data_IF_630075871778
#
_entry.id   IF_630075871778
#
_cell.length_a   1.000
_cell.length_b   1.000
_cell.length_c   1.000
_cell.angle_alpha   90.00
_cell.angle_beta   90.00
_cell.angle_gamma   90.00
#
_symmetry.space_group_name_H-M   'P 1'
#
loop_
_entity.id
_entity.type
_entity.pdbx_description
1 polymer ?
#
# COMPACT_ATOMS: atom_id res chain seq x y z
N UNK A 1 -20.18 -3.51 -29.66
CA UNK A 1 -19.02 -2.58 -30.35
C UNK A 1 -17.58 -2.87 -29.30
N UNK A 2 -16.40 -3.45 -29.49
CA UNK A 2 -15.57 -3.60 -28.58
C UNK A 2 -15.15 -1.98 -28.63
N UNK A 3 -14.78 -1.98 -27.39
CA UNK A 3 -14.33 -0.56 -27.05
C UNK A 3 -12.79 -0.34 -27.06
N UNK A 4 -12.37 -0.21 -28.09
CA UNK A 4 -10.92 -0.26 -28.28
C UNK A 4 -9.95 0.68 -27.80
N UNK A 5 -10.77 1.98 -27.41
CA UNK A 5 -9.99 3.59 -27.34
C UNK A 5 -10.32 3.17 -25.57
N UNK A 6 -10.69 2.28 -24.76
CA UNK A 6 -11.04 2.00 -23.71
C UNK A 6 -10.11 0.71 -23.32
N UNK A 7 -9.84 -0.21 -24.05
CA UNK A 7 -8.61 -1.27 -23.84
C UNK A 7 -7.03 -0.11 -24.13
N UNK A 8 -7.00 0.66 -24.77
CA UNK A 8 -6.06 1.24 -24.91
C UNK A 8 -5.31 2.55 -23.30
N UNK A 9 -6.82 3.20 -23.20
CA UNK A 9 -7.01 4.09 -22.09
C UNK A 9 -6.64 2.97 -20.37
N UNK A 10 -7.22 1.70 -20.84
CA UNK A 10 -6.94 1.04 -19.19
C UNK A 10 -5.28 0.58 -19.71
N UNK A 11 -4.78 0.18 -20.43
CA UNK A 11 -3.07 -0.03 -20.64
C UNK A 11 -2.26 0.94 -20.44
N UNK A 12 -2.70 2.26 -20.68
CA UNK A 12 -2.02 3.58 -20.23
C UNK A 12 -2.17 3.83 -19.03
N UNK A 13 -3.09 3.78 -18.22
CA UNK A 13 -3.71 3.98 -17.06
C UNK A 13 -3.04 3.23 -16.40
N UNK A 14 -2.69 1.42 -16.52
CA UNK A 14 -1.65 0.72 -15.70
C UNK A 14 0.24 0.90 -15.69
N UNK A 15 0.08 1.51 -17.06
CA UNK A 15 1.58 1.51 -17.15
C UNK A 15 1.96 2.77 -16.03
N UNK A 16 1.22 4.17 -15.77
CA UNK A 16 1.23 4.68 -15.75
C UNK A 16 1.24 4.71 -14.21
N UNK A 17 0.22 3.86 -14.01
CA UNK A 17 0.33 3.77 -12.31
C UNK A 17 1.33 3.04 -11.93
N UNK A 18 1.82 1.78 -12.62
CA UNK A 18 3.34 1.58 -12.71
C UNK A 18 4.95 2.58 -12.02
N UNK A 19 4.71 3.35 -12.98
CA UNK A 19 5.57 4.42 -12.86
C UNK A 19 5.37 5.61 -11.48
N UNK A 20 4.28 5.40 -11.22
CA UNK A 20 3.95 6.41 -9.96
C UNK A 20 4.32 5.63 -9.00
N UNK A 21 4.20 4.44 -8.61
CA UNK A 21 4.63 3.39 -7.67
C UNK A 21 5.47 3.54 -7.67
N UNK A 22 6.86 3.34 -8.35
CA UNK A 22 7.95 3.41 -8.51
C UNK A 22 8.93 4.62 -7.55
N UNK A 23 8.23 5.58 -8.44
CA UNK A 23 8.73 7.13 -8.17
C UNK A 23 8.32 7.53 -6.68
N UNK A 24 6.89 6.64 -6.38
CA UNK A 24 6.78 6.88 -4.39
C UNK A 24 7.66 5.92 -3.80
N UNK A 25 7.95 5.05 -4.31
CA UNK A 25 8.65 4.09 -3.60
C UNK A 25 10.36 4.33 -2.80
N UNK A 26 10.99 5.19 -4.25
CA UNK A 26 12.05 5.96 -4.42
C UNK A 26 11.86 6.92 -3.53
N UNK A 27 10.60 7.92 -3.19
CA UNK A 27 10.85 8.79 -2.13
C UNK A 27 10.42 8.38 -0.84
N UNK A 28 10.35 6.53 -0.97
CA UNK A 28 9.65 6.38 0.50
C UNK A 28 11.48 6.05 1.19
N UNK A 29 12.69 5.90 0.18
CA UNK A 29 14.20 5.31 0.48
C UNK A 29 14.83 6.62 0.85
N UNK A 30 14.40 8.00 0.77
CA UNK A 30 15.07 8.98 0.81
C UNK A 30 15.25 8.91 2.45
N UNK A 31 16.78 9.34 3.04
CA UNK A 31 16.69 9.61 3.97
C UNK A 31 15.99 10.55 4.66
N UNK A 32 15.95 11.95 3.70
CA UNK A 32 15.21 13.25 4.21
C UNK A 32 13.65 12.56 4.67
N UNK A 33 13.03 11.57 4.30
CA UNK A 33 11.66 11.85 4.71
C UNK A 33 11.65 10.25 5.64
N UNK A 34 12.39 9.91 5.91
CA UNK A 34 12.70 8.47 6.70
C UNK A 34 11.88 8.84 8.53
N UNK A 35 12.09 10.43 8.35
CA UNK A 35 11.49 10.64 10.40
C UNK A 35 10.35 11.03 9.76
N UNK A 36 9.48 11.60 8.29
CA UNK A 36 8.43 12.40 8.36
C UNK A 36 7.21 11.10 8.37
N UNK A 37 6.64 10.71 9.44
CA UNK A 37 5.76 9.69 9.20
C UNK A 37 4.77 10.74 9.01
N UNK A 38 4.18 11.64 8.56
CA UNK A 38 3.21 12.25 8.22
C UNK A 38 2.97 12.19 6.54
N UNK A 39 4.66 12.35 5.69
CA UNK A 39 4.43 12.31 4.82
C UNK A 39 4.79 10.74 4.31
N UNK A 40 5.75 10.12 4.87
CA UNK A 40 5.53 8.41 4.37
C UNK A 40 4.05 8.03 4.44
N UNK A 41 3.20 8.18 5.20
CA UNK A 41 1.88 7.95 5.50
C UNK A 41 1.16 8.02 4.37
N UNK A 42 1.02 9.56 3.61
CA UNK A 42 0.76 10.29 2.63
C UNK A 42 0.88 9.32 1.11
N UNK A 43 2.15 8.69 1.07
CA UNK A 43 2.90 8.10 0.30
C UNK A 43 2.52 7.05 0.12
N UNK A 44 2.18 6.17 1.24
CA UNK A 44 1.74 5.06 1.67
C UNK A 44 -0.13 4.98 0.87
N UNK A 45 -0.62 6.17 1.44
CA UNK A 45 -2.04 6.44 1.04
C UNK A 45 -1.83 6.04 -0.63
N UNK A 46 -1.16 7.02 -1.35
CA UNK A 46 -0.77 7.19 -2.79
C UNK A 46 -0.57 6.05 -3.19
N UNK A 47 0.65 5.14 -2.48
CA UNK A 47 0.51 3.92 -3.74
C UNK A 47 -0.86 2.76 -3.70
N UNK A 48 -1.82 2.40 -2.08
CA UNK A 48 -2.85 1.91 -2.15
C UNK A 48 -3.77 2.51 -3.11
N UNK A 49 -3.91 3.84 -3.64
CA UNK A 49 -4.90 4.72 -4.45
C UNK A 49 -3.96 3.18 -5.77
N UNK A 50 -3.23 2.81 -6.38
CA UNK A 50 -2.49 2.54 -7.38
C UNK A 50 -2.29 1.10 -7.27
N UNK A 51 -2.44 0.53 -5.91
CA UNK A 51 -2.00 -0.94 -5.83
C UNK A 51 -2.65 -1.43 -4.53
N UNK A 52 -3.83 -1.20 -3.97
CA UNK A 52 -4.52 -2.01 -3.23
C UNK A 52 -3.64 -2.75 -2.51
N UNK A 53 -2.98 -4.06 -3.19
CA UNK A 53 -2.71 -5.20 -1.99
C UNK A 53 -0.77 -5.09 -2.17
N UNK A 54 -0.62 -3.34 -2.11
CA UNK A 54 1.02 -3.07 -1.55
C UNK A 54 1.58 -3.51 -0.37
N UNK A 55 2.43 -4.99 -0.40
CA UNK A 55 2.65 -4.94 1.10
C UNK A 55 3.66 -4.38 1.40
N UNK A 56 4.48 -2.97 0.89
CA UNK A 56 5.34 -2.00 1.48
C UNK A 56 4.16 -0.88 2.16
N UNK A 57 3.49 -0.67 1.24
CA UNK A 57 2.59 0.33 2.34
C UNK A 57 2.12 -0.14 3.12
N UNK A 58 1.54 -1.54 2.86
CA UNK A 58 0.39 -2.22 4.04
C UNK A 58 1.58 -2.14 5.27
N UNK A 59 2.78 -2.24 5.16
CA UNK A 59 3.66 -1.98 6.56
C UNK A 59 4.36 -0.95 6.69
N UNK A 60 4.46 -0.15 5.89
CA UNK A 60 4.45 1.65 6.79
C UNK A 60 3.19 2.19 7.56
N UNK A 61 2.29 1.68 7.07
CA UNK A 61 1.29 2.43 7.49
C UNK A 61 0.84 1.94 8.95
N UNK A 62 1.24 0.75 9.26
CA UNK A 62 0.91 -0.83 9.89
C UNK A 62 1.76 0.16 11.29
N UNK A 63 3.39 0.52 11.02
CA UNK A 63 4.22 0.42 11.29
C UNK A 63 4.29 2.16 12.21
N UNK A 64 3.74 2.60 11.42
CA UNK A 64 3.89 4.54 12.07
C UNK A 64 3.11 4.06 12.94
N UNK A 65 1.60 3.60 12.94
CA UNK A 65 0.11 3.35 13.85
C UNK A 65 0.82 2.99 15.23
N UNK A 66 1.87 1.63 15.13
CA UNK A 66 1.92 0.95 15.89
C UNK A 66 2.99 1.97 16.62
N UNK A 67 4.32 2.92 16.49
CA UNK A 67 4.70 3.31 16.71
C UNK A 67 4.34 4.42 17.97
N UNK A 68 3.24 5.15 17.33
CA UNK A 68 2.36 6.23 17.67
C UNK A 68 0.82 5.99 18.63
N UNK A 69 1.27 4.72 19.46
CA UNK A 69 0.43 4.15 20.34
C UNK A 69 -1.25 3.89 19.30
N UNK A 70 -1.20 3.39 18.44
CA UNK A 70 -2.14 3.66 18.00
C UNK A 70 -2.69 2.23 17.25
N UNK A 71 -1.92 1.38 17.93
CA UNK A 71 -1.77 0.06 17.07
C UNK A 71 -3.79 -0.66 16.95
N UNK A 72 -4.65 0.16 17.64
CA UNK A 72 -6.14 -0.51 17.46
C UNK A 72 -6.50 -0.11 15.87
N UNK A 73 -5.53 1.17 15.00
CA UNK A 73 -5.85 1.70 13.93
C UNK A 73 -4.77 0.33 13.40
N UNK A 74 -3.66 0.20 13.44
CA UNK A 74 -3.17 -0.67 12.64
C UNK A 74 -3.55 -2.25 12.21
N UNK A 75 -3.93 -2.73 13.21
CA UNK A 75 -4.67 -3.58 13.17
C UNK A 75 -5.76 -3.93 12.22
N UNK A 76 -6.81 -2.67 12.65
CA UNK A 76 -7.96 -2.56 11.75
C UNK A 76 -7.77 -2.39 9.87
N UNK A 77 -6.54 -1.51 9.88
CA UNK A 77 -5.57 -1.74 8.77
C UNK A 77 -5.28 -2.77 7.96
N UNK A 78 -4.58 -3.37 8.65
CA UNK A 78 -4.16 -4.97 8.61
C UNK A 78 -5.47 -5.78 8.46
N UNK A 79 -6.30 -5.37 9.50
CA UNK A 79 -7.57 -6.51 8.71
C UNK A 79 -8.23 -6.52 8.05
N UNK A 80 -8.93 -5.29 7.59
CA UNK A 80 -9.18 -4.88 6.06
C UNK A 80 -8.46 -5.47 4.89
N UNK A 81 -7.03 -5.12 5.04
CA UNK A 81 -6.44 -5.47 4.44
C UNK A 81 -6.58 -7.21 3.58
N UNK A 82 -6.42 -7.85 4.96
CA UNK A 82 -6.52 -9.38 4.54
C UNK A 82 -7.73 -9.60 4.33
N UNK A 83 -8.81 -8.66 4.74
CA UNK A 83 -10.15 -9.08 4.05
C UNK A 83 -10.37 -9.29 2.70
N UNK A 84 -10.21 -8.20 2.15
CA UNK A 84 -10.19 -7.53 0.92
C UNK A 84 -9.22 -8.49 -0.43
N UNK A 85 -7.84 -8.96 0.49
CA UNK A 85 -7.31 -9.69 -0.51
C UNK A 85 -7.97 -11.13 -0.08
N UNK A 86 -8.17 -11.79 0.63
CA UNK A 86 -9.33 -12.76 0.43
C UNK A 86 -10.30 -12.93 -0.15
N UNK A 87 -10.90 -12.11 -0.45
CA UNK A 87 -12.52 -11.36 -1.03
C UNK A 87 -11.88 -11.57 -2.36
N UNK A 88 -10.94 -10.60 -2.44
CA UNK A 88 -10.42 -10.29 -4.15
C UNK A 88 -9.85 -11.47 -4.82
N UNK A 89 -9.29 -12.10 -4.11
CA UNK A 89 -7.76 -13.15 -4.88
C UNK A 89 -8.15 -15.01 -4.32
N UNK A 90 -9.39 -15.05 -3.61
CA UNK A 90 -9.63 -15.91 -3.22
C UNK A 90 -8.67 -16.88 -2.00
N UNK A 91 -8.03 -16.14 -1.23
CA UNK A 91 -7.13 -16.86 -1.14
C UNK A 91 -6.36 -16.09 0.39
N UNK A 92 -5.59 -16.37 1.78
CA UNK A 92 -6.14 -16.19 2.80
C UNK A 92 -4.37 -15.12 2.81
N UNK A 93 -4.15 -14.18 3.10
CA UNK A 93 -3.05 -13.48 2.94
C UNK A 93 -2.32 -14.07 4.36
N UNK A 94 -0.84 -14.45 3.80
CA UNK A 94 -0.04 -15.22 4.31
C UNK A 94 0.94 -14.55 5.22
N UNK A 95 0.97 -13.17 5.65
CA UNK A 95 1.75 -12.78 6.76
C UNK A 95 0.56 -12.13 7.99
N UNK A 96 1.24 -12.69 9.51
CA UNK A 96 0.11 -11.89 10.35
C UNK A 96 0.62 -10.51 10.54
N UNK A 97 -0.03 -10.02 11.39
CA UNK A 97 0.10 -8.82 11.86
C UNK A 97 1.15 -8.34 12.36
N UNK A 98 1.98 -9.44 13.01
CA UNK A 98 3.32 -9.30 13.66
C UNK A 98 4.58 -9.54 12.84
N UNK A 99 4.37 -10.00 11.88
CA UNK A 99 5.05 -10.11 10.59
C UNK A 99 5.30 -8.75 9.49
N UNK A 100 4.09 -8.03 9.79
CA UNK A 100 4.15 -6.95 9.08
C UNK A 100 4.65 -5.96 9.86
N UNK A 101 4.41 -5.52 11.02
CA UNK A 101 4.90 -4.84 11.92
C UNK A 101 6.19 -4.59 12.21
N UNK A 102 6.73 -5.96 11.91
CA UNK A 102 8.07 -6.69 12.82
C UNK A 102 9.16 -5.79 11.87
N UNK A 103 9.02 -5.02 10.86
CA UNK A 103 10.67 -4.47 9.74
C UNK A 103 10.60 -3.13 10.62
N UNK A 104 10.32 -2.63 11.42
CA UNK A 104 10.69 -1.60 11.63
C UNK A 104 11.82 -1.52 13.07
#
# INVERSE_FOLDING_TARGET
MPNTESDYLDSFKSHYSDITIDLLHLLLHKEEFQNNDKFRLKIADSIFQHDSFNEEALRIKCSIFCRNDKMGIAKSIYDNFCKEYQTLLGEKYGLSFNDVTKEE
#
